data_IF_886751889702
#
_entry.id   IF_886751889702
#
_cell.length_a   1.000
_cell.length_b   1.000
_cell.length_c   1.000
_cell.angle_alpha   90.00
_cell.angle_beta   90.00
_cell.angle_gamma   90.00
#
_symmetry.space_group_name_H-M   'P 1'
#
loop_
_entity.id
_entity.type
_entity.pdbx_description
1 polymer ?
#
# COMPACT_ATOMS: atom_id res chain seq x y z
N UNK A 1 -30.37 7.73 -4.37
CA UNK A 1 -29.34 8.01 -3.03
C UNK A 1 -28.02 7.27 -2.95
N UNK A 2 -27.91 5.68 -2.63
CA UNK A 2 -27.09 4.96 -2.37
C UNK A 2 -26.34 4.63 -3.69
N UNK A 3 -26.89 4.17 -4.79
CA UNK A 3 -26.28 4.13 -5.82
C UNK A 3 -25.19 5.77 -6.45
N UNK A 4 -25.66 6.64 -6.28
CA UNK A 4 -25.68 7.66 -6.68
C UNK A 4 -24.49 7.69 -5.82
N UNK A 5 -24.13 7.87 -4.78
CA UNK A 5 -22.97 8.08 -3.63
C UNK A 5 -22.00 6.76 -3.89
N UNK A 6 -21.97 5.75 -4.30
CA UNK A 6 -21.19 4.58 -4.66
C UNK A 6 -20.25 5.03 -6.37
N UNK A 7 -21.34 5.63 -7.47
CA UNK A 7 -20.52 6.22 -9.00
C UNK A 7 -19.43 7.69 -8.54
N UNK A 8 -20.35 8.68 -7.27
CA UNK A 8 -19.66 9.76 -7.39
C UNK A 8 -17.92 9.69 -6.62
N UNK A 9 -18.18 8.10 -5.91
CA UNK A 9 -16.89 7.39 -5.13
C UNK A 9 -16.21 7.00 -6.09
N UNK A 10 -16.58 5.82 -6.99
CA UNK A 10 -15.85 5.59 -8.24
C UNK A 10 -15.03 6.71 -9.36
N UNK A 11 -15.97 7.86 -9.33
CA UNK A 11 -15.72 8.97 -9.95
C UNK A 11 -13.90 9.76 -9.01
N UNK A 12 -14.82 9.43 -8.22
CA UNK A 12 -13.54 10.36 -7.28
C UNK A 12 -12.10 9.31 -7.36
N UNK A 13 -12.23 8.56 -7.33
CA UNK A 13 -10.97 7.25 -7.05
C UNK A 13 -10.73 6.90 -8.40
N UNK A 14 -11.00 6.59 -9.37
CA UNK A 14 -10.55 6.89 -10.86
C UNK A 14 -10.67 8.35 -11.76
N UNK A 15 -10.78 9.55 -10.74
CA UNK A 15 -9.93 10.35 -11.08
C UNK A 15 -8.36 10.65 -10.75
N UNK A 16 -8.34 9.95 -8.90
CA UNK A 16 -7.14 10.16 -8.15
C UNK A 16 -6.52 9.42 -8.83
N UNK A 17 -6.47 8.12 -9.39
CA UNK A 17 -5.59 6.70 -10.10
C UNK A 17 -5.24 7.47 -11.08
N UNK A 18 -6.22 7.74 -12.33
CA UNK A 18 -5.90 8.39 -13.41
C UNK A 18 -4.39 9.21 -13.39
N UNK A 19 -4.67 10.16 -12.58
CA UNK A 19 -3.28 11.06 -12.39
C UNK A 19 -1.89 10.67 -11.91
N UNK A 20 -2.16 9.24 -11.13
CA UNK A 20 -0.55 8.57 -10.47
C UNK A 20 0.33 8.34 -11.72
N UNK A 21 -0.23 8.03 -13.10
CA UNK A 21 1.28 7.81 -13.78
C UNK A 21 1.71 8.88 -13.98
N UNK A 22 1.09 9.81 -14.23
CA UNK A 22 1.74 11.08 -14.72
C UNK A 22 2.79 11.76 -13.45
N UNK A 23 2.22 12.20 -12.04
CA UNK A 23 2.79 11.89 -10.83
C UNK A 23 4.24 11.19 -10.77
N UNK A 24 4.42 10.04 -10.67
CA UNK A 24 4.95 8.88 -10.68
C UNK A 24 5.98 9.64 -11.23
N UNK A 25 6.05 9.51 -12.54
CA UNK A 25 7.22 9.97 -14.05
C UNK A 25 7.82 10.80 -13.15
N UNK A 26 6.93 12.36 -12.67
CA UNK A 26 7.29 13.99 -12.48
C UNK A 26 8.50 13.57 -11.25
N UNK A 27 8.92 12.52 -10.44
CA UNK A 27 9.27 12.21 -9.85
C UNK A 27 10.35 10.65 -9.68
N UNK A 28 11.07 10.90 -11.30
CA UNK A 28 11.73 10.06 -11.63
C UNK A 28 13.08 10.32 -10.99
N UNK A 29 14.16 8.99 -10.12
CA UNK A 29 14.86 9.44 -9.70
C UNK A 29 15.21 9.50 -7.76
N UNK A 30 13.43 9.61 -7.48
CA UNK A 30 13.09 9.51 -5.62
C UNK A 30 13.47 8.25 -5.67
N UNK A 31 13.73 7.34 -4.69
CA UNK A 31 13.87 6.28 -4.37
C UNK A 31 12.76 5.80 -3.64
N UNK A 32 11.54 6.72 -2.90
CA UNK A 32 10.57 5.82 -2.49
C UNK A 32 9.42 6.36 -3.14
N UNK A 33 9.23 7.08 -4.04
CA UNK A 33 7.86 6.83 -5.03
C UNK A 33 6.78 5.67 -4.35
N UNK A 34 6.89 4.47 -3.97
CA UNK A 34 6.20 3.68 -3.59
C UNK A 34 5.67 4.31 -2.15
N UNK A 35 5.97 4.91 -1.21
CA UNK A 35 5.44 5.59 0.20
C UNK A 35 4.36 7.01 -0.73
N UNK A 36 4.63 7.53 -1.82
CA UNK A 36 4.02 8.33 -2.38
C UNK A 36 2.36 7.94 -2.74
N UNK A 37 2.85 7.26 -3.82
CA UNK A 37 1.63 6.16 -4.36
C UNK A 37 0.88 5.72 -3.08
N UNK A 38 1.23 4.74 -2.54
CA UNK A 38 0.98 4.17 -1.12
C UNK A 38 0.02 4.88 -0.16
N UNK A 39 0.23 6.30 0.23
CA UNK A 39 -0.85 7.08 0.50
C UNK A 39 -1.79 7.86 0.03
N UNK A 40 -1.54 8.21 -1.33
CA UNK A 40 -2.74 8.34 -2.35
C UNK A 40 -3.29 7.43 -2.50
N UNK A 41 -3.11 6.17 -2.49
CA UNK A 41 -4.04 4.92 -2.79
C UNK A 41 -4.89 4.40 -1.50
N UNK A 42 -4.47 4.45 -0.04
CA UNK A 42 -4.81 4.70 1.04
C UNK A 42 -5.65 5.78 1.66
N UNK A 43 -5.87 6.89 1.04
CA UNK A 43 -6.43 8.12 1.42
C UNK A 43 -7.91 8.33 1.00
N UNK A 44 -8.63 9.15 1.85
CA UNK A 44 -10.06 8.63 2.03
C UNK A 44 -11.08 9.08 0.57
N UNK A 45 -10.35 9.63 -0.23
CA UNK A 45 -10.78 9.70 -2.04
C UNK A 45 -10.45 8.24 -2.52
N UNK A 46 -9.58 7.70 -2.51
CA UNK A 46 -9.53 6.27 -2.83
C UNK A 46 -9.82 5.70 -2.12
N UNK A 47 -9.17 4.34 -1.55
CA UNK A 47 -9.75 3.54 -1.10
C UNK A 47 -10.23 3.36 0.31
N UNK A 48 -9.75 4.33 1.14
CA UNK A 48 -10.02 5.15 2.84
C UNK A 48 -9.66 3.94 3.75
N UNK A 49 -8.72 3.80 3.56
CA UNK A 49 -7.80 2.93 4.48
C UNK A 49 -7.64 3.20 5.96
N UNK A 50 -7.50 2.62 7.37
CA UNK A 50 -7.19 2.93 8.50
C UNK A 50 -5.45 2.40 8.42
N UNK A 51 -4.63 1.26 7.87
CA UNK A 51 -3.91 1.07 8.25
C UNK A 51 -3.44 -0.14 7.05
N UNK A 52 -2.52 0.65 6.01
CA UNK A 52 -1.81 -0.64 5.27
C UNK A 52 -0.19 -0.66 5.07
N UNK A 53 0.00 -2.38 5.07
CA UNK A 53 1.56 -2.44 4.74
C UNK A 53 1.75 -3.58 3.41
N UNK A 54 2.99 -2.09 2.69
CA UNK A 54 2.83 -3.16 1.53
C UNK A 54 4.30 -3.88 1.57
N UNK A 55 4.54 -4.82 1.48
CA UNK A 55 5.68 -5.89 1.28
C UNK A 55 5.89 -6.86 -0.48
N UNK A 56 7.47 -6.29 -0.59
CA UNK A 56 7.63 -7.47 -1.88
C UNK A 56 8.03 -8.90 -1.43
N UNK A 57 7.73 -9.91 -1.92
CA UNK A 57 7.83 -11.13 -1.78
C UNK A 57 8.67 -11.67 -3.10
N UNK A 58 9.83 -12.13 -3.39
CA UNK A 58 10.66 -12.75 -3.95
C UNK A 58 11.41 -14.26 -3.59
N UNK A 59 10.75 -15.53 -3.99
CA UNK A 59 11.00 -16.52 -4.23
C UNK A 59 12.66 -16.62 -4.39
N UNK A 60 12.89 -16.44 -5.36
CA UNK A 60 14.22 -16.56 -5.72
C UNK A 60 15.41 -16.01 -4.67
N UNK A 61 15.04 -15.39 -4.26
CA UNK A 61 15.89 -14.78 -3.07
C UNK A 61 15.45 -15.01 -2.11
N UNK A 62 14.12 -16.08 -1.56
CA UNK A 62 13.83 -16.73 -0.60
C UNK A 62 13.57 -14.99 0.57
N UNK A 63 13.16 -13.93 0.08
CA UNK A 63 12.76 -13.25 0.81
C UNK A 63 11.29 -12.42 0.46
N UNK A 64 10.82 -11.86 2.42
CA UNK A 64 9.60 -11.34 2.45
C UNK A 64 9.94 -10.04 2.64
N UNK A 65 10.09 -8.71 2.16
CA UNK A 65 10.38 -7.51 2.90
C UNK A 65 9.42 -6.50 2.70
N UNK A 66 9.39 -5.81 3.76
CA UNK A 66 8.40 -4.64 3.85
C UNK A 66 9.11 -3.25 2.97
N UNK A 67 7.90 -2.50 2.18
CA UNK A 67 8.79 -1.70 1.38
C UNK A 67 8.04 -0.24 2.03
N UNK A 68 6.95 -0.21 2.26
CA UNK A 68 6.37 0.70 2.68
C UNK A 68 4.43 0.93 3.78
N UNK A 69 4.85 1.55 4.63
CA UNK A 69 3.61 1.57 5.76
C UNK A 69 2.58 2.76 5.57
N UNK A 70 1.51 2.63 5.77
CA UNK A 70 0.65 3.84 6.10
C UNK A 70 -0.08 3.56 7.29
N UNK A 71 -0.65 4.59 7.70
CA UNK A 71 -1.78 5.04 9.03
C UNK A 71 -2.22 5.99 8.76
N UNK A 72 -3.20 6.16 9.02
CA UNK A 72 -4.49 6.91 9.25
C UNK A 72 -3.98 8.25 10.29
N UNK A 73 -3.65 7.97 11.41
CA UNK A 73 -3.14 8.81 12.36
C UNK A 73 -1.89 9.38 11.97
N UNK A 74 -1.08 8.98 11.47
CA UNK A 74 -0.02 9.59 10.88
C UNK A 74 -0.18 10.38 9.32
N UNK A 75 -1.23 10.04 8.85
CA UNK A 75 -1.60 10.73 7.07
C UNK A 75 -1.69 12.01 7.30
N UNK A 76 -2.59 12.87 8.24
CA UNK A 76 -2.46 14.16 8.09
C UNK A 76 -1.14 15.33 8.42
N UNK A 77 -0.29 14.79 8.84
CA UNK A 77 0.90 15.55 8.74
C UNK A 77 1.65 16.19 7.50
N UNK A 78 0.57 15.58 6.47
CA UNK A 78 1.57 15.97 4.86
C UNK A 78 0.23 15.40 4.01
N UNK A 79 -0.49 16.97 3.69
CA UNK A 79 -1.29 17.13 2.52
C UNK A 79 -0.70 17.11 1.00
N UNK A 80 0.27 18.00 0.96
CA UNK A 80 1.17 18.37 0.15
C UNK A 80 2.47 17.38 -0.35
N UNK A 81 2.01 16.17 -0.23
CA UNK A 81 3.41 15.30 -0.45
C UNK A 81 4.01 15.51 -1.91
N UNK A 82 3.32 15.52 -3.21
CA UNK A 82 3.59 15.49 -4.54
C UNK A 82 3.81 17.04 -4.97
N UNK A 83 3.80 18.01 -4.07
CA UNK A 83 4.51 19.37 -4.05
C UNK A 83 5.99 19.76 -3.74
N UNK A 84 5.82 19.21 -2.50
CA UNK A 84 7.71 18.91 -1.40
C UNK A 84 7.85 17.37 -1.34
N UNK A 85 8.28 16.68 -2.31
CA UNK A 85 8.48 15.60 -2.55
C UNK A 85 9.68 15.11 -1.39
N UNK A 86 10.82 16.03 -0.98
CA UNK A 86 11.92 15.96 -0.07
C UNK A 86 11.58 16.41 1.85
N UNK A 87 10.03 17.25 1.80
CA UNK A 87 9.25 17.26 3.19
C UNK A 87 8.64 16.02 3.32
N UNK A 88 8.10 15.08 2.07
CA UNK A 88 7.30 13.94 2.77
C UNK A 88 8.55 12.64 2.88
N UNK A 89 9.17 12.81 1.89
CA UNK A 89 10.97 12.04 2.51
C UNK A 89 10.85 11.78 3.75
N UNK A 90 11.42 12.65 3.94
CA UNK A 90 11.88 13.37 5.41
C UNK A 90 10.26 12.31 6.21
N UNK A 91 9.82 13.30 6.27
CA UNK A 91 8.28 12.64 6.66
C UNK A 91 8.44 11.29 7.41
N UNK A 92 8.56 10.50 5.86
CA UNK A 92 8.30 9.06 5.58
C UNK A 92 9.56 8.54 6.51
N UNK A 93 10.50 9.16 6.36
CA UNK A 93 11.48 8.08 7.54
C UNK A 93 11.90 8.05 8.66
N UNK A 94 11.00 9.02 9.25
CA UNK A 94 10.80 9.59 11.18
C UNK A 94 9.09 9.15 10.99
N UNK A 95 8.52 8.76 10.13
CA UNK A 95 7.05 7.71 10.34
C UNK A 95 7.18 6.68 11.17
N UNK A 96 6.52 6.61 11.93
CA UNK A 96 6.92 5.01 13.27
C UNK A 96 6.41 3.78 12.88
N UNK A 97 5.06 4.08 11.82
CA UNK A 97 4.55 2.86 11.11
C UNK A 97 5.20 2.57 10.20
N UNK A 98 5.62 3.43 9.14
CA UNK A 98 6.63 2.90 7.78
C UNK A 98 7.94 2.65 8.65
N UNK A 99 8.38 2.77 9.11
CA UNK A 99 9.72 2.24 10.26
C UNK A 99 9.44 0.88 10.21
N UNK A 100 8.43 0.42 10.63
CA UNK A 100 8.01 -0.79 11.45
C UNK A 100 8.16 -1.58 10.65
N UNK A 101 7.18 -1.35 9.37
CA UNK A 101 6.60 -2.10 8.54
C UNK A 101 8.02 -2.65 7.45
N UNK A 102 9.23 -1.23 7.48
CA UNK A 102 10.37 -1.13 6.49
C UNK A 102 10.88 -2.42 7.16
N UNK A 103 11.17 -2.49 8.76
CA UNK A 103 11.97 -3.02 9.58
C UNK A 103 11.39 -5.29 9.13
N UNK A 104 10.26 -4.93 8.48
CA UNK A 104 9.83 -6.46 8.23
C UNK A 104 10.46 -7.57 7.39
N UNK A 105 11.57 -8.71 7.56
CA UNK A 105 12.10 -9.19 6.91
C UNK A 105 11.87 -10.87 7.34
N UNK A 106 11.61 -11.51 6.39
CA UNK A 106 10.93 -12.71 6.13
C UNK A 106 11.37 -13.70 5.44
N UNK A 107 11.68 -14.97 5.43
CA UNK A 107 11.39 -15.76 4.20
C UNK A 107 10.53 -15.70 3.34
N UNK A 108 10.20 -16.52 2.29
CA UNK A 108 9.28 -15.78 0.97
C UNK A 108 8.38 -17.03 1.11
N UNK A 109 7.27 -16.01 1.10
CA UNK A 109 5.87 -17.00 1.16
C UNK A 109 5.74 -18.09 0.37
N UNK A 110 6.14 -18.33 -0.47
CA UNK A 110 6.14 -19.55 -2.01
C UNK A 110 6.70 -20.80 -1.38
N UNK A 111 8.21 -20.25 -0.61
CA UNK A 111 8.51 -21.57 0.02
C UNK A 111 7.74 -22.02 1.35
N UNK A 112 7.31 -21.32 2.51
CA UNK A 112 6.74 -21.47 3.49
C UNK A 112 5.62 -22.89 2.96
N UNK A 113 5.67 -23.49 4.25
CA UNK A 113 4.43 -24.63 4.76
C UNK A 113 3.52 -23.56 5.09
N UNK A 114 3.60 -22.66 5.75
CA UNK A 114 2.30 -21.90 6.33
C UNK A 114 1.85 -21.20 4.94
N UNK A 115 -0.04 -21.23 4.89
CA UNK A 115 -0.42 -20.30 3.83
C UNK A 115 -0.50 -19.20 3.96
N UNK A 116 -0.39 -18.31 2.73
CA UNK A 116 -0.26 -16.61 2.86
C UNK A 116 -0.93 -16.04 3.95
N UNK A 117 -2.03 -16.55 4.42
CA UNK A 117 -3.57 -15.84 4.92
C UNK A 117 -2.67 -16.09 6.44
N UNK A 118 -1.81 -17.25 6.65
CA UNK A 118 -1.44 -17.38 8.13
C UNK A 118 -0.06 -16.43 8.13
N UNK A 119 0.55 -16.10 7.17
CA UNK A 119 1.86 -15.42 7.12
C UNK A 119 0.96 -13.63 7.36
N UNK A 120 0.50 -13.49 6.46
CA UNK A 120 -0.46 -12.09 6.91
C UNK A 120 -0.55 -12.30 7.89
N UNK A 121 -1.69 -12.75 8.45
CA UNK A 121 -1.98 -12.76 10.40
C UNK A 121 -0.81 -13.01 10.95
N UNK A 122 -0.29 -13.46 10.91
CA UNK A 122 0.87 -12.96 11.86
C UNK A 122 1.63 -11.75 11.45
N UNK A 123 1.72 -10.89 10.81
CA UNK A 123 2.33 -9.97 10.52
C UNK A 123 2.19 -9.11 10.73
N UNK A 124 0.57 -8.66 10.31
CA UNK A 124 -0.48 -7.99 10.75
C UNK A 124 -0.90 -8.10 12.45
N UNK A 125 -0.76 -8.97 12.84
CA UNK A 125 -0.59 -9.21 14.85
C UNK A 125 0.89 -8.28 15.21
N UNK A 126 2.47 -8.58 14.45
CA UNK A 126 3.09 -8.23 15.16
C UNK A 126 3.00 -6.70 14.42
N UNK A 127 2.17 -5.77 13.23
CA UNK A 127 2.42 -4.51 13.19
C UNK A 127 0.95 -3.56 13.77
N UNK A 128 0.68 -4.68 14.69
CA UNK A 128 -0.88 -4.15 15.50
C UNK A 128 -1.70 -3.43 14.65
N UNK A 129 -1.91 -4.50 13.62
CA UNK A 129 -3.60 -4.51 13.04
C UNK A 129 -4.46 -5.24 13.86
N UNK A 130 -5.76 -4.46 13.66
CA UNK A 130 -6.99 -4.80 14.44
C UNK A 130 -7.76 -5.67 13.76
N UNK A 131 -8.08 -5.38 12.65
CA UNK A 131 -8.73 -6.60 11.53
C UNK A 131 -8.71 -6.44 9.92
N UNK A 132 -7.41 -7.33 9.91
CA UNK A 132 -6.87 -7.00 8.73
C UNK A 132 -7.32 -7.95 7.67
N UNK A 133 -7.34 -7.49 6.69
CA UNK A 133 -7.26 -8.20 5.12
C UNK A 133 -5.92 -8.44 4.72
N UNK A 134 -5.80 -9.12 3.73
CA UNK A 134 -4.65 -9.35 2.77
C UNK A 134 -5.34 -9.30 1.18
N UNK A 135 -4.18 -9.22 0.42
CA UNK A 135 -4.28 -9.84 -1.07
C UNK A 135 -3.27 -9.45 -1.69
N UNK A 136 -2.39 -10.31 -2.48
CA UNK A 136 -1.34 -10.76 -3.26
C UNK A 136 -1.58 -10.76 -5.14
N UNK A 137 -0.54 -9.86 -5.45
CA UNK A 137 -0.50 -10.81 -7.21
C UNK A 137 0.94 -10.84 -7.72
N UNK A 138 1.06 -11.19 -8.99
CA UNK A 138 2.49 -11.26 -9.58
C UNK A 138 2.67 -10.08 -9.89
N UNK A 139 4.48 -9.48 -9.76
CA UNK A 139 4.97 -8.28 -10.19
C UNK A 139 5.94 -8.99 -11.62
N UNK A 140 6.80 -7.63 -12.15
CA UNK A 140 7.67 -8.04 -12.77
C UNK A 140 8.46 -8.78 -12.12
N UNK A 141 9.68 -9.68 -12.51
CA UNK A 141 10.82 -10.71 -12.17
C UNK A 141 10.88 -11.80 -11.69
N UNK A 142 9.16 -12.15 -11.72
CA UNK A 142 8.77 -13.09 -10.58
C UNK A 142 8.70 -12.90 -9.15
N UNK A 143 8.71 -11.58 -8.93
CA UNK A 143 8.41 -10.76 -7.53
C UNK A 143 6.55 -11.21 -7.28
N UNK A 144 6.02 -10.81 -6.27
CA UNK A 144 4.70 -10.88 -5.98
C UNK A 144 4.86 -9.55 -4.77
N UNK A 145 3.71 -8.87 -5.46
CA UNK A 145 3.38 -7.72 -4.35
C UNK A 145 2.39 -8.86 -2.82
N UNK A 146 2.22 -8.22 -1.83
CA UNK A 146 2.14 -8.96 -0.50
C UNK A 146 1.29 -7.70 0.05
N UNK A 147 0.04 -7.22 0.08
CA UNK A 147 -0.24 -6.51 0.29
C UNK A 147 -1.49 -6.38 1.75
N UNK A 148 -0.90 -6.22 3.27
CA UNK A 148 -2.09 -6.44 4.37
C UNK A 148 -2.47 -4.69 4.84
N UNK A 149 -3.90 -4.99 4.93
CA UNK A 149 -4.62 -3.48 4.84
C UNK A 149 -5.74 -3.71 6.32
N UNK A 150 -6.18 -2.86 6.67
CA UNK A 150 -7.40 -2.45 7.78
C UNK A 150 -8.47 -1.38 7.15
N UNK A 151 -9.46 -1.78 6.35
CA UNK A 151 -10.39 -0.40 5.91
C UNK A 151 -10.56 0.03 7.15
N UNK A 152 -11.11 1.37 6.71
CA UNK A 152 -11.44 2.40 7.59
C UNK A 152 -13.47 2.17 8.01
N UNK A 153 -14.01 1.44 7.12
CA UNK A 153 -15.56 1.37 7.67
C UNK A 153 -15.61 -0.07 6.85
N UNK A 154 -16.35 -1.16 8.07
CA UNK A 154 -16.41 -2.35 7.95
C UNK A 154 -17.78 -2.58 6.50
N UNK A 155 -18.27 -1.66 6.48
CA UNK A 155 -19.65 -1.81 5.20
C UNK A 155 -18.77 -1.19 4.39
N UNK A 156 -17.52 -0.71 3.72
CA UNK A 156 -17.49 -0.64 2.79
C UNK A 156 -17.17 -1.43 1.55
N UNK A 157 -18.22 -0.91 0.91
CA UNK A 157 -18.26 -1.74 -0.76
C UNK A 157 -17.14 -1.64 -2.38
N UNK A 158 -15.95 -1.18 -1.65
CA UNK A 158 -14.94 -1.41 -2.61
C UNK A 158 -14.94 -2.66 -2.87
N UNK A 159 -15.59 -2.96 -3.89
CA UNK A 159 -14.72 -4.55 -4.62
C UNK A 159 -13.21 -4.41 -3.98
N UNK A 160 -12.68 -5.46 -3.62
CA UNK A 160 -11.51 -6.12 -3.57
C UNK A 160 -10.96 -6.23 -4.66
N UNK A 161 -11.21 -6.37 -5.99
CA UNK A 161 -10.73 -6.32 -7.32
C UNK A 161 -10.56 -4.54 -7.87
N UNK A 162 -10.91 -4.00 -7.24
CA UNK A 162 -10.92 -2.34 -7.74
C UNK A 162 -9.89 -1.94 -6.68
N UNK A 163 -9.37 -2.92 -5.52
CA UNK A 163 -8.28 -2.19 -4.57
C UNK A 163 -7.21 -2.56 -5.62
N UNK A 164 -7.25 -4.08 -5.91
CA UNK A 164 -5.92 -4.87 -6.40
C UNK A 164 -5.50 -3.97 -7.96
N UNK A 165 -6.13 -3.44 -8.41
CA UNK A 165 -6.16 -2.58 -9.85
C UNK A 165 -5.76 -1.38 -9.49
N UNK A 166 -5.92 -0.99 -8.26
CA UNK A 166 -5.24 0.23 -7.59
C UNK A 166 -4.07 -0.09 -7.39
N UNK A 167 -3.63 -1.23 -6.90
CA UNK A 167 -2.55 -1.33 -5.93
C UNK A 167 -1.45 -2.18 -7.12
N UNK A 168 -1.74 -2.55 -8.10
CA UNK A 168 -0.94 -2.48 -9.20
C UNK A 168 -0.04 -2.14 -9.85
N UNK A 169 -0.54 -0.30 -9.51
CA UNK A 169 0.13 0.93 -9.75
C UNK A 169 1.81 1.00 -8.59
N UNK A 170 1.72 0.27 -7.94
CA UNK A 170 2.95 0.17 -6.75
C UNK A 170 3.92 -1.18 -7.66
N UNK A 171 3.66 -2.09 -8.73
CA UNK A 171 4.38 -2.51 -9.16
C UNK A 171 5.28 -1.88 -10.43
N UNK A 172 5.06 -0.46 -10.45
CA UNK A 172 5.88 1.02 -11.51
C UNK A 172 6.38 1.67 -10.86
N UNK A 173 6.84 1.16 -9.36
CA UNK A 173 7.55 1.83 -8.86
C UNK A 173 8.89 1.07 -8.35
N UNK A 174 10.31 1.13 -8.67
CA UNK A 174 10.92 0.99 -8.33
C UNK A 174 11.65 0.09 -7.30
N UNK A 175 11.80 -1.24 -7.18
CA UNK A 175 12.50 -1.64 -6.12
C UNK A 175 13.61 -2.07 -5.82
N UNK A 176 13.87 -1.76 -4.33
CA UNK A 176 15.13 -1.90 -4.05
C UNK A 176 15.54 -2.68 -2.75
#
# INVERSE_FOLDING_TARGET
MKKERVLERQYRMLSHLSHLPRRILSLAGTDNITEFVLYDLCGKDCFNLKKAAYFIDNPDFNCLKGIAGFSHQEADACSNKWQEPDTFTCYMRECPFNKQVREVQRCSVKGAKESDEQIASDIARSLGFSKHKFCSWNMKHDNHGFFIYEPADEDDSVSDEYLLNGLCMLSFCPVF
#
